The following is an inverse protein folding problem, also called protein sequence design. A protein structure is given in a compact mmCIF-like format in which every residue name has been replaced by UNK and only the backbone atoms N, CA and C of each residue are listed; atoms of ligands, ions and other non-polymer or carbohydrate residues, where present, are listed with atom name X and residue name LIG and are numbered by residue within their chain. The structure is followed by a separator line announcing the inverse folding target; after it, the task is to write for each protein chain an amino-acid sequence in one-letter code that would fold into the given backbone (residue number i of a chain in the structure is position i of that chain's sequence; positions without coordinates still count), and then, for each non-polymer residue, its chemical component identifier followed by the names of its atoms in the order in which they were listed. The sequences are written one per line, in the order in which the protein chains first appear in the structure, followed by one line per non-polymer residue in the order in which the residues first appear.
data_IF_856840145597
#
_entry.id   IF_856840145597
#
_cell.length_a   1.000
_cell.length_b   1.000
_cell.length_c   1.000
_cell.angle_alpha   90.00
_cell.angle_beta   90.00
_cell.angle_gamma   90.00
#
_symmetry.space_group_name_H-M   'P 1'
#
loop_
_entity.id
_entity.type
_entity.pdbx_description
1 polymer ?
#
# COMPACT_ATOMS: atom_id res chain seq x y z
N UNK A 1 15.86 -13.31 -18.77
CA UNK A 1 14.78 -13.67 -19.13
C UNK A 1 13.73 -14.19 -19.76
N UNK A 2 12.85 -15.05 -19.64
CA UNK A 2 12.23 -16.07 -20.89
C UNK A 2 10.84 -16.90 -20.18
N UNK A 3 10.02 -16.41 -21.35
CA UNK A 3 8.68 -17.08 -20.98
C UNK A 3 8.68 -18.25 -21.86
N UNK A 4 8.03 -19.10 -20.53
CA UNK A 4 7.61 -20.20 -20.93
C UNK A 4 5.88 -20.70 -21.17
N UNK A 5 5.56 -21.33 -21.82
CA UNK A 5 4.37 -21.40 -22.37
C UNK A 5 3.82 -22.67 -21.85
N UNK A 6 3.42 -23.12 -20.54
CA UNK A 6 2.85 -25.04 -20.07
C UNK A 6 1.40 -24.68 -20.10
N UNK A 7 0.10 -24.90 -21.29
CA UNK A 7 -0.81 -25.35 -21.41
C UNK A 7 -1.90 -24.03 -21.64
N UNK A 8 -2.39 -23.34 -20.77
CA UNK A 8 -3.07 -21.90 -20.49
C UNK A 8 -2.06 -20.85 -19.60
N UNK A 9 -0.91 -21.57 -18.99
CA UNK A 9 0.28 -20.75 -17.42
C UNK A 9 0.80 -20.20 -18.34
N UNK A 10 1.65 -19.06 -18.53
CA UNK A 10 2.80 -18.40 -18.80
C UNK A 10 3.98 -17.91 -17.79
N UNK A 11 4.92 -18.82 -17.53
CA UNK A 11 5.99 -18.90 -16.88
C UNK A 11 7.31 -18.39 -16.94
N UNK A 12 7.49 -17.00 -15.83
CA UNK A 12 8.36 -15.97 -16.77
C UNK A 12 10.01 -16.66 -15.73
N UNK A 13 11.27 -16.74 -16.11
CA UNK A 13 12.14 -18.01 -15.65
C UNK A 13 13.19 -16.30 -15.85
N UNK A 14 14.23 -16.69 -14.90
CA UNK A 14 15.05 -16.40 -15.27
C UNK A 14 16.49 -17.42 -15.24
N UNK A 15 17.01 -17.13 -16.73
CA UNK A 15 18.78 -18.59 -16.43
C UNK A 15 19.51 -17.91 -17.17
N UNK A 16 20.16 -18.55 -16.59
CA UNK A 16 21.71 -17.92 -17.80
C UNK A 16 21.61 -18.94 -18.73
N UNK A 17 20.74 -19.80 -19.25
CA UNK A 17 20.90 -20.52 -20.75
C UNK A 17 20.06 -20.09 -21.23
N UNK A 18 20.61 -20.06 -22.72
CA UNK A 18 19.69 -19.49 -23.81
C UNK A 18 18.70 -20.54 -24.27
N UNK A 19 17.59 -20.04 -24.72
CA UNK A 19 16.82 -20.89 -25.49
C UNK A 19 15.86 -19.79 -26.71
N UNK A 20 15.70 -20.34 -27.81
CA UNK A 20 15.12 -19.75 -29.09
C UNK A 20 13.19 -19.69 -28.76
N UNK A 21 13.00 -18.99 -29.50
CA UNK A 21 11.48 -18.44 -29.54
C UNK A 21 10.53 -20.08 -30.01
N UNK A 22 9.96 -20.57 -29.44
CA UNK A 22 9.33 -21.95 -30.42
C UNK A 22 10.33 -23.02 -29.49
N UNK A 23 11.87 -23.42 -28.90
CA UNK A 23 12.13 -24.17 -28.04
C UNK A 23 10.99 -25.10 -27.35
N UNK A 24 11.06 -26.52 -27.35
CA UNK A 24 10.83 -27.14 -26.06
C UNK A 24 11.42 -27.29 -24.83
N UNK A 25 10.92 -26.82 -24.15
CA UNK A 25 12.28 -26.81 -22.88
C UNK A 25 11.28 -27.82 -21.77
N UNK A 26 12.21 -28.14 -20.52
CA UNK A 26 11.83 -28.99 -19.47
C UNK A 26 12.00 -27.64 -18.19
N UNK A 27 11.25 -27.80 -17.64
CA UNK A 27 11.15 -26.96 -16.62
C UNK A 27 11.32 -27.42 -15.72
N UNK A 28 12.26 -27.43 -14.21
CA UNK A 28 12.73 -27.82 -13.16
C UNK A 28 12.59 -26.98 -11.97
N UNK A 29 11.70 -27.05 -11.50
CA UNK A 29 11.78 -26.53 -10.14
C UNK A 29 12.43 -27.01 -9.07
N UNK A 30 13.20 -26.06 -8.19
CA UNK A 30 13.61 -26.74 -7.37
C UNK A 30 12.39 -26.29 -6.26
N UNK A 31 12.53 -27.40 -5.46
CA UNK A 31 11.21 -27.73 -4.27
C UNK A 31 11.56 -26.13 -3.20
N UNK A 32 12.71 -25.80 -2.89
CA UNK A 32 13.32 -25.03 -1.73
C UNK A 32 13.15 -23.45 -2.74
N UNK A 33 13.11 -23.80 -3.52
CA UNK A 33 12.67 -22.37 -4.43
C UNK A 33 11.35 -21.47 -4.99
N UNK A 34 10.30 -22.63 -4.53
CA UNK A 34 8.75 -22.78 -4.76
C UNK A 34 8.34 -21.37 -3.35
N UNK A 35 8.22 -20.54 -3.44
CA UNK A 35 7.45 -19.67 -2.56
C UNK A 35 6.11 -19.53 -2.76
N UNK A 36 5.25 -20.24 -1.94
CA UNK A 36 3.61 -19.48 -2.69
C UNK A 36 3.23 -18.56 -1.91
N UNK A 37 3.04 -17.44 -2.54
CA UNK A 37 2.34 -16.27 -1.90
C UNK A 37 0.68 -16.50 -2.39
N UNK A 38 0.03 -15.62 -1.62
CA UNK A 38 -1.87 -15.33 -1.89
C UNK A 38 -1.25 -14.59 -3.35
N UNK A 39 -2.27 -14.93 -4.09
CA UNK A 39 -2.07 -13.81 -5.41
C UNK A 39 -3.14 -12.39 -5.38
N UNK A 40 -3.00 -11.57 -4.08
CA UNK A 40 -3.78 -10.65 -3.56
C UNK A 40 -3.14 -9.74 -4.17
N UNK A 41 -4.12 -8.67 -4.47
CA UNK A 41 -3.83 -7.50 -4.90
C UNK A 41 -3.68 -6.66 -3.61
N UNK A 42 -2.47 -6.77 -2.98
CA UNK A 42 -2.31 -6.22 -2.06
C UNK A 42 -2.32 -4.77 -1.99
N UNK A 43 -3.43 -4.40 -0.90
CA UNK A 43 -3.75 -2.96 -0.53
C UNK A 43 -2.96 -2.80 0.73
N UNK A 44 -2.65 -1.68 1.07
CA UNK A 44 -2.65 -0.72 2.50
C UNK A 44 -4.07 -0.41 2.92
N UNK A 45 -4.32 -0.62 3.47
CA UNK A 45 -5.59 -0.76 4.53
C UNK A 45 -5.61 -0.48 5.50
N UNK A 46 -5.54 1.11 6.34
CA UNK A 46 -5.69 1.48 7.30
C UNK A 46 -7.24 2.39 8.25
N UNK A 47 -6.90 1.85 9.23
CA UNK A 47 -8.52 2.25 9.89
C UNK A 47 -8.11 3.60 10.73
N UNK A 48 -8.81 4.87 10.60
CA UNK A 48 -8.28 5.66 11.74
C UNK A 48 -9.57 6.58 12.29
N UNK A 49 -9.79 6.95 13.29
CA UNK A 49 -10.85 7.74 13.87
C UNK A 49 -10.47 9.43 13.06
N UNK A 50 -11.58 10.12 13.71
CA UNK A 50 -11.65 11.53 13.25
C UNK A 50 -11.19 12.27 14.67
N UNK A 51 -10.71 13.41 14.35
CA UNK A 51 -11.09 14.04 15.78
C UNK A 51 -11.86 15.07 16.20
N UNK A 52 -11.91 15.68 17.21
CA UNK A 52 -13.19 16.72 17.55
C UNK A 52 -12.99 18.06 16.27
N UNK A 53 -11.84 17.87 15.69
CA UNK A 53 -11.55 19.41 14.32
C UNK A 53 -12.17 18.93 13.02
N UNK A 54 -12.58 17.04 12.95
CA UNK A 54 -12.79 16.42 11.54
C UNK A 54 -11.88 16.31 11.16
N UNK A 55 -10.47 15.78 11.58
CA UNK A 55 -8.91 15.63 10.75
C UNK A 55 -9.03 14.68 11.36
N UNK A 56 -8.51 13.61 10.39
CA UNK A 56 -7.99 12.08 10.51
C UNK A 56 -7.32 12.17 11.69
N UNK A 57 -6.88 11.31 12.62
CA UNK A 57 -6.35 10.77 13.88
C UNK A 57 -4.86 10.16 13.55
N UNK A 58 -4.70 9.80 12.13
CA UNK A 58 -3.73 9.38 10.90
C UNK A 58 -2.59 10.65 11.00
N UNK A 59 -1.25 10.20 11.38
CA UNK A 59 -0.35 11.15 11.02
C UNK A 59 -0.57 12.88 12.15
N UNK A 60 -1.15 12.14 13.03
CA UNK A 60 -1.47 13.40 14.14
C UNK A 60 -2.28 14.49 13.39
N UNK A 61 -3.26 14.33 12.02
CA UNK A 61 -4.14 15.07 11.52
C UNK A 61 -3.38 16.02 10.14
N UNK A 62 -2.18 15.56 10.10
CA UNK A 62 -1.44 15.82 8.54
C UNK A 62 -2.10 16.05 7.39
N UNK A 63 -2.87 14.61 7.16
CA UNK A 63 -3.49 14.20 6.49
C UNK A 63 -4.74 14.93 6.11
N UNK A 64 -4.98 15.47 5.70
CA UNK A 64 -6.50 15.79 5.27
C UNK A 64 -6.97 15.36 4.25
N UNK A 65 -8.79 15.04 5.13
CA UNK A 65 -9.60 14.23 4.41
C UNK A 65 -11.00 15.22 4.23
N UNK A 66 -11.62 15.81 3.10
CA UNK A 66 -13.02 15.94 3.00
C UNK A 66 -13.93 15.12 3.53
N UNK A 67 -14.28 15.16 4.51
CA UNK A 67 -14.97 14.33 5.12
C UNK A 67 -16.65 14.54 4.32
N UNK A 68 -17.06 15.32 4.51
CA UNK A 68 -18.22 15.64 3.32
C UNK A 68 -18.39 14.94 1.81
N UNK A 69 -16.96 14.62 1.44
CA UNK A 69 -16.90 13.97 -0.11
C UNK A 69 -17.12 12.10 0.39
N UNK A 70 -17.17 11.86 1.88
CA UNK A 70 -17.11 10.60 2.13
C UNK A 70 -18.45 9.85 2.86
N UNK A 71 -18.79 11.00 3.74
CA UNK A 71 -19.92 11.13 4.37
C UNK A 71 -21.30 11.22 3.86
N UNK A 72 -22.36 10.48 3.32
CA UNK A 72 -23.66 10.78 2.79
C UNK A 72 -23.90 11.76 3.31
N UNK A 73 -25.09 13.25 2.35
CA UNK A 73 -25.89 13.96 2.50
C UNK A 73 -24.92 14.66 3.59
N UNK A 74 -23.77 15.21 3.91
CA UNK A 74 -23.31 16.02 5.09
C UNK A 74 -22.46 17.39 4.12
N UNK A 75 -22.39 17.73 4.94
CA UNK A 75 -21.48 19.22 4.63
C UNK A 75 -21.35 20.57 6.05
N UNK A 76 -20.08 21.00 5.55
CA UNK A 76 -19.10 21.99 6.76
C UNK A 76 -20.27 23.33 6.60
N UNK A 77 -20.52 23.16 8.01
CA UNK A 77 -20.70 24.69 8.56
C UNK A 77 -19.99 25.37 9.61
N UNK A 78 -19.26 26.29 9.53
CA UNK A 78 -18.05 27.01 10.25
C UNK A 78 -17.44 25.70 10.84
N UNK A 79 -16.55 25.00 9.70
CA UNK A 79 -15.56 24.19 10.27
C UNK A 79 -16.44 22.81 10.90
N UNK A 80 -17.92 22.69 11.76
CA UNK A 80 -18.67 21.46 12.14
C UNK A 80 -19.06 20.98 10.86
N UNK A 81 -19.40 19.49 10.93
CA UNK A 81 -20.07 18.70 9.59
C UNK A 81 -21.55 18.53 10.64
N UNK A 82 -22.25 18.53 9.50
CA UNK A 82 -23.39 18.83 9.45
C UNK A 82 -24.46 17.65 8.92
N UNK A 83 -25.31 16.90 8.90
CA UNK A 83 -25.91 15.99 8.48
C UNK A 83 -27.37 17.11 7.33
N UNK A 84 -28.04 16.13 6.32
CA UNK A 84 -29.00 16.71 5.59
C UNK A 84 -29.94 17.52 6.65
N UNK A 85 -29.87 17.35 7.76
CA UNK A 85 -31.33 17.42 9.23
C UNK A 85 -30.40 18.97 9.59
N UNK A 86 -29.45 19.20 9.20
CA UNK A 86 -28.68 20.20 10.02
C UNK A 86 -28.19 19.95 11.75
N UNK A 87 -28.48 18.30 11.93
CA UNK A 87 -27.96 18.29 13.02
C UNK A 87 -26.31 17.60 12.85
N UNK A 88 -25.49 18.42 14.05
CA UNK A 88 -24.22 17.63 14.04
C UNK A 88 -23.66 16.79 13.95
N UNK A 89 -23.02 16.15 12.94
CA UNK A 89 -21.95 14.64 12.90
C UNK A 89 -21.28 14.25 14.27
N UNK A 90 -21.64 13.53 14.90
CA UNK A 90 -20.62 12.95 16.06
C UNK A 90 -18.90 12.05 15.13
N UNK A 91 -17.98 13.26 15.80
CA UNK A 91 -16.91 12.77 14.80
C UNK A 91 -16.65 11.61 15.52
N UNK A 92 -16.57 11.12 17.02
CA UNK A 92 -16.19 9.77 17.57
C UNK A 92 -16.86 8.88 17.17
N UNK A 93 -17.86 8.70 16.07
CA UNK A 93 -19.05 7.65 15.24
C UNK A 93 -18.19 8.05 14.23
N UNK A 94 -17.50 8.47 13.79
CA UNK A 94 -16.79 8.73 12.31
C UNK A 94 -15.58 7.49 12.34
N UNK A 95 -15.12 6.74 11.49
CA UNK A 95 -14.46 5.68 11.06
C UNK A 95 -13.88 5.64 9.42
N UNK A 96 -12.75 6.08 9.59
CA UNK A 96 -12.15 6.27 8.01
C UNK A 96 -11.35 5.34 7.40
N UNK A 97 -11.66 4.67 6.16
CA UNK A 97 -10.45 3.57 5.77
C UNK A 97 -9.76 4.48 4.97
N UNK A 98 -8.46 4.52 5.11
CA UNK A 98 -7.48 4.84 3.92
C UNK A 98 -7.15 3.42 2.96
N UNK A 99 -6.53 3.62 1.61
CA UNK A 99 -6.54 2.69 0.85
C UNK A 99 -5.17 3.11 -0.11
N UNK A 100 -4.27 2.46 0.28
CA UNK A 100 -3.39 2.74 -0.79
C UNK A 100 -2.81 1.94 -1.43
N UNK A 101 -2.58 1.73 -2.86
CA UNK A 101 -1.57 0.74 -3.54
C UNK A 101 -0.04 0.46 -3.46
N UNK A 102 0.42 -0.80 -2.96
CA UNK A 102 2.17 -0.72 -3.07
C UNK A 102 2.84 -0.21 -3.98
N UNK A 103 2.00 0.08 -5.24
CA UNK A 103 3.00 0.53 -6.41
C UNK A 103 2.89 2.29 -6.36
N UNK A 104 2.18 2.76 -5.59
CA UNK A 104 2.30 4.20 -5.31
C UNK A 104 2.73 4.80 -4.51
N UNK A 105 3.23 4.00 -3.38
CA UNK A 105 4.16 3.99 -2.41
C UNK A 105 5.94 3.92 -2.88
N UNK A 106 6.29 4.83 -2.68
CA UNK A 106 7.72 5.52 -3.03
C UNK A 106 8.72 5.40 -1.50
N UNK A 107 9.98 4.35 -1.45
CA UNK A 107 11.09 4.50 -0.45
C UNK A 107 12.03 5.64 -0.58
N UNK A 108 12.38 6.50 0.25
CA UNK A 108 13.33 7.09 0.33
C UNK A 108 14.31 6.99 1.60
N UNK A 109 16.04 7.58 1.42
CA UNK A 109 16.73 7.52 2.71
C UNK A 109 16.67 8.83 3.09
N UNK A 110 16.11 9.89 2.32
CA UNK A 110 15.94 10.69 3.10
C UNK A 110 14.45 10.71 3.81
N UNK A 111 14.60 11.74 5.37
CA UNK A 111 13.32 11.04 5.99
C UNK A 111 12.62 12.79 6.20
N UNK A 112 12.94 13.31 4.83
CA UNK A 112 11.86 14.88 5.22
C UNK A 112 11.36 14.84 3.63
N UNK A 113 11.72 13.67 2.77
CA UNK A 113 10.68 13.61 1.84
C UNK A 113 9.26 12.18 1.66
N UNK A 114 9.11 11.90 2.74
CA UNK A 114 8.24 11.13 3.53
C UNK A 114 7.33 11.72 3.84
N UNK A 115 6.32 11.22 4.57
CA UNK A 115 5.02 11.57 5.24
C UNK A 115 5.00 10.84 6.96
N UNK A 116 5.94 9.48 6.64
CA UNK A 116 5.92 8.43 7.48
C UNK A 116 7.60 8.20 7.27
N UNK A 117 7.73 7.19 8.68
CA UNK A 117 9.24 6.80 8.71
C UNK A 117 8.51 5.51 9.23
N UNK A 118 9.57 4.37 9.00
CA UNK A 118 9.57 3.23 9.18
C UNK A 118 11.11 2.02 8.83
N UNK A 119 10.83 1.00 9.56
CA UNK A 119 12.55 -0.09 8.80
C UNK A 119 11.90 -1.07 8.22
N UNK A 120 12.67 -1.56 7.63
CA UNK A 120 11.81 -2.67 6.71
C UNK A 120 11.73 -3.73 6.94
N UNK A 121 11.24 -4.40 7.59
CA UNK A 121 11.14 -5.95 8.02
C UNK A 121 11.04 -7.00 7.12
N UNK A 122 10.57 -7.01 5.90
CA UNK A 122 10.09 -8.05 5.02
C UNK A 122 10.80 -7.59 4.00
N UNK A 123 11.04 -8.48 2.85
CA UNK A 123 11.46 -8.29 1.37
C UNK A 123 11.48 -9.45 0.92
N UNK A 124 10.49 -9.57 -0.42
CA UNK A 124 10.36 -10.59 -1.58
C UNK A 124 10.73 -10.10 -2.68
N UNK A 125 11.18 -11.00 -3.42
CA UNK A 125 12.10 -10.77 -4.82
C UNK A 125 9.88 -11.45 -5.87
N UNK A 126 9.67 -10.58 -6.29
CA UNK A 126 8.70 -10.93 -7.16
C UNK A 126 9.10 -11.31 -8.43
N UNK A 127 9.79 -11.35 -9.23
CA UNK A 127 10.41 -11.42 -10.69
C UNK A 127 10.43 -10.55 -11.73
N UNK A 128 10.05 -9.34 -11.05
CA UNK A 128 10.34 -8.31 -11.83
C UNK A 128 10.57 -6.11 -10.98
N UNK A 129 9.94 -7.03 -9.39
CA UNK A 129 10.12 -5.98 -8.71
C UNK A 129 10.00 -6.67 -7.38
N UNK A 130 10.75 -6.32 -6.25
CA UNK A 130 10.46 -6.43 -4.90
C UNK A 130 9.34 -5.73 -4.30
N UNK A 131 9.18 -7.15 -2.98
CA UNK A 131 7.73 -6.38 -2.66
C UNK A 131 8.21 -6.26 -1.05
N UNK A 132 8.27 -5.27 -0.31
CA UNK A 132 8.38 -4.56 1.07
C UNK A 132 7.61 -4.59 1.95
N UNK A 133 7.64 -4.97 3.72
CA UNK A 133 7.06 -4.57 4.34
C UNK A 133 8.05 -4.04 5.28
N UNK A 134 7.06 -2.66 5.46
CA UNK A 134 8.21 -1.13 6.19
C UNK A 134 7.03 -1.35 7.47
N UNK A 135 7.81 -1.81 8.42
CA UNK A 135 6.91 -1.16 10.03
C UNK A 135 7.38 0.16 10.36
N UNK A 136 6.37 0.90 10.65
CA UNK A 136 6.41 2.31 11.33
C UNK A 136 6.91 2.12 13.05
N UNK A 137 6.96 3.51 13.26
CA UNK A 137 7.22 3.74 14.55
C UNK A 137 5.77 3.06 15.60
N UNK A 138 4.58 3.29 15.22
CA UNK A 138 3.13 3.33 15.48
C UNK A 138 3.05 1.69 15.12
N UNK A 139 4.03 0.82 15.20
CA UNK A 139 3.33 -0.62 14.66
C UNK A 139 2.72 -0.86 13.32
N UNK A 140 2.42 -0.20 12.44
CA UNK A 140 1.43 -0.35 11.34
C UNK A 140 2.65 -0.53 10.37
N UNK A 141 2.44 -1.45 9.23
CA UNK A 141 2.96 -2.72 8.26
C UNK A 141 2.15 -1.63 6.44
N UNK A 142 3.33 -1.22 6.13
CA UNK A 142 3.50 -1.08 4.79
C UNK A 142 3.41 -1.92 4.15
N UNK A 143 2.81 -2.53 2.91
CA UNK A 143 3.74 -3.17 1.46
C UNK A 143 3.78 -2.08 0.88
N UNK A 144 4.87 -2.05 0.09
CA UNK A 144 5.54 -1.53 -0.56
C UNK A 144 6.17 -1.93 -1.76
N UNK A 145 6.12 -1.40 -3.14
CA UNK A 145 6.58 -2.18 -4.63
C UNK A 145 7.63 -1.54 -5.11
N UNK A 146 8.87 -1.67 -5.02
CA UNK A 146 9.82 -0.79 -5.57
C UNK A 146 10.79 -2.12 -6.19
N UNK A 147 11.92 -1.01 -7.80
CA UNK A 147 12.32 -2.03 -8.00
C UNK A 147 13.78 -1.79 -7.92
N UNK A 148 13.86 -1.25 -6.75
CA UNK A 148 15.60 -1.15 -6.42
C UNK A 148 15.77 -1.50 -5.05
N UNK A 149 16.76 -2.69 -4.91
CA UNK A 149 17.30 -3.48 -3.69
C UNK A 149 17.28 -2.63 -2.36
N UNK A 150 16.72 -2.82 -1.73
CA UNK A 150 16.59 -2.24 -0.44
C UNK A 150 17.13 -3.19 0.81
N UNK A 151 17.87 -2.82 1.80
CA UNK A 151 18.51 -3.74 2.73
C UNK A 151 17.33 -4.29 3.89
N UNK A 152 17.49 -5.26 4.65
CA UNK A 152 16.54 -5.76 5.71
C UNK A 152 17.06 -4.47 6.90
N UNK A 153 16.09 -4.34 7.78
CA UNK A 153 16.51 -3.31 8.46
C UNK A 153 16.89 -2.18 8.34
N UNK A 154 16.85 -1.13 6.72
CA UNK A 154 17.07 -0.01 6.09
C UNK A 154 15.64 0.60 6.91
N UNK A 155 16.25 1.93 7.36
CA UNK A 155 15.13 3.08 8.13
C UNK A 155 14.90 3.85 6.98
N UNK A 156 13.55 3.49 6.34
CA UNK A 156 13.62 4.24 5.58
C UNK A 156 11.97 5.25 5.44
N UNK A 157 11.90 6.79 4.45
CA UNK A 157 10.60 6.90 4.56
C UNK A 157 10.12 6.42 3.89
N UNK A 158 8.45 7.16 3.89
CA UNK A 158 7.40 6.18 2.69
C UNK A 158 6.91 7.82 2.25
N UNK A 159 7.16 7.95 0.85
CA UNK A 159 6.64 9.17 -0.30
C UNK A 159 5.24 8.68 -0.75
N UNK A 160 4.11 9.38 -0.40
CA UNK A 160 2.72 8.81 -0.39
C UNK A 160 1.85 10.06 -1.04
N UNK A 161 1.88 9.80 -2.44
CA UNK A 161 1.23 11.00 -3.21
C UNK A 161 -0.27 11.38 -2.30
N UNK A 162 -0.71 12.33 -2.45
CA UNK A 162 -2.20 12.58 -1.61
C UNK A 162 -3.16 12.27 -2.78
N UNK A 163 -3.18 12.00 -3.57
CA UNK A 163 -4.02 11.91 -4.92
C UNK A 163 -4.19 10.65 -5.19
N UNK A 164 -3.28 9.75 -4.59
CA UNK A 164 -3.02 8.46 -4.45
C UNK A 164 -3.81 7.52 -3.21
N UNK A 165 -4.26 8.11 -2.28
CA UNK A 165 -5.02 8.20 -1.25
C UNK A 165 -6.44 7.99 -1.55
N UNK A 166 -7.51 6.81 -1.23
CA UNK A 166 -8.62 6.44 -1.35
C UNK A 166 -8.89 6.62 0.76
N UNK A 167 -10.18 7.41 0.41
CA UNK A 167 -10.79 7.23 1.38
C UNK A 167 -11.91 6.87 1.43
N UNK A 168 -12.65 5.97 2.49
CA UNK A 168 -13.57 5.62 2.55
C UNK A 168 -14.46 5.47 4.08
N UNK A 169 -16.01 5.54 4.23
CA UNK A 169 -16.69 5.52 5.46
C UNK A 169 -16.70 4.39 6.14
N UNK A 170 -15.93 3.56 7.29
CA UNK A 170 -16.28 2.20 7.56
C UNK A 170 -17.81 1.85 7.61
N UNK A 171 -18.27 1.01 7.18
CA UNK A 171 -19.68 1.15 7.40
C UNK A 171 -20.05 -0.11 8.93
#
# INVERSE_FOLDING_TARGET
EITVQSGKNEIVIQSTKSAKVGDMVGLNVDPDGIHVMPAEKALNRIETGVDKYYKLEFLDGELECDLSKIVPSSHYEDGVLMDASGDVIDHERLKVILTIKPDDITMSDDQEEGIISGHIINLIYKGDHYSYVVRTENEEDFIVHDEYLWNMDDFVSLVIPKDKIHFELKK
#
